data_IF_997124932732
#
_entry.id   IF_997124932732
#
_cell.length_a   1.000
_cell.length_b   1.000
_cell.length_c   1.000
_cell.angle_alpha   90.00
_cell.angle_beta   90.00
_cell.angle_gamma   90.00
#
_symmetry.space_group_name_H-M   'P 1'
#
loop_
_entity.id
_entity.type
_entity.pdbx_description
1 polymer ?
#
# COMPACT_ATOMS: atom_id res chain seq x y z
N UNK A 1 35.45 4.84 5.06
CA UNK A 1 34.54 4.81 6.12
C UNK A 1 33.33 5.28 4.92
N UNK A 2 32.60 4.22 4.71
CA UNK A 2 31.26 3.49 3.80
C UNK A 2 30.24 4.33 4.77
N UNK A 3 30.22 5.51 4.15
CA UNK A 3 28.45 5.49 3.95
C UNK A 3 27.52 4.77 3.69
N UNK A 4 26.95 4.01 4.17
CA UNK A 4 25.95 3.21 3.89
C UNK A 4 24.77 4.49 3.74
N UNK A 5 24.41 4.32 2.51
CA UNK A 5 23.05 4.63 2.01
C UNK A 5 22.39 4.62 2.73
N UNK A 6 21.56 5.04 3.66
CA UNK A 6 20.33 4.65 4.23
C UNK A 6 18.90 5.06 3.03
N UNK A 7 18.92 3.18 2.77
CA UNK A 7 17.59 3.33 1.68
C UNK A 7 16.52 3.28 2.26
N UNK A 8 15.91 4.32 1.80
CA UNK A 8 14.10 4.94 2.65
C UNK A 8 13.76 3.52 2.10
N UNK A 9 12.86 3.15 2.53
CA UNK A 9 11.57 1.76 2.24
C UNK A 9 9.98 2.90 2.52
N UNK A 10 10.37 3.69 1.37
CA UNK A 10 9.12 4.37 1.91
C UNK A 10 7.96 4.07 0.95
N UNK A 11 6.69 3.71 2.11
CA UNK A 11 5.22 3.25 1.37
C UNK A 11 4.47 4.73 1.14
N UNK A 12 3.70 4.73 0.21
CA UNK A 12 2.68 5.21 0.52
C UNK A 12 1.40 4.47 0.25
N UNK A 13 0.31 5.68 1.25
CA UNK A 13 -1.14 5.00 1.21
C UNK A 13 -1.88 6.08 1.01
N UNK A 14 -2.96 5.80 -0.64
CA UNK A 14 -3.75 6.31 -0.79
C UNK A 14 -5.15 6.00 -1.41
N UNK A 15 -5.96 6.81 -1.56
CA UNK A 15 -7.32 5.87 -2.01
C UNK A 15 -8.34 7.45 -1.10
N UNK A 16 -9.48 7.44 -1.49
CA UNK A 16 -10.63 8.44 -1.38
C UNK A 16 -10.55 8.52 0.13
N UNK A 17 -11.27 9.98 0.30
CA UNK A 17 -11.75 10.44 2.09
C UNK A 17 -12.57 9.20 2.77
N UNK A 18 -12.47 9.51 3.75
CA UNK A 18 -13.24 8.16 4.51
C UNK A 18 -13.19 6.65 4.37
N UNK A 19 -12.24 6.34 3.44
CA UNK A 19 -11.50 5.19 3.48
C UNK A 19 -10.77 4.41 4.61
N UNK A 20 -10.58 4.96 5.44
CA UNK A 20 -9.85 4.66 7.00
C UNK A 20 -8.30 4.66 6.88
N UNK A 21 -7.86 5.47 5.79
CA UNK A 21 -6.14 5.44 5.58
C UNK A 21 -5.36 5.44 7.28
N UNK A 22 -6.24 6.92 7.73
CA UNK A 22 -5.42 7.06 8.72
C UNK A 22 -5.38 6.15 9.62
N UNK A 23 -6.73 5.49 9.96
CA UNK A 23 -7.29 4.52 10.73
C UNK A 23 -6.26 3.60 10.42
N UNK A 24 -5.93 2.63 9.87
CA UNK A 24 -4.77 1.78 9.78
C UNK A 24 -3.67 2.21 10.10
N UNK A 25 -3.04 3.16 9.83
CA UNK A 25 -1.63 3.73 10.50
C UNK A 25 -1.80 3.77 11.92
N UNK A 26 -2.75 4.62 12.37
CA UNK A 26 -2.95 4.90 14.03
C UNK A 26 -3.01 3.18 14.66
N UNK A 27 -3.95 2.24 14.31
CA UNK A 27 -3.83 1.51 14.43
C UNK A 27 -2.78 0.24 14.68
N UNK A 28 -1.68 0.39 13.81
CA UNK A 28 -0.55 -0.15 13.50
C UNK A 28 0.39 0.36 14.65
N UNK A 29 0.22 1.58 14.55
CA UNK A 29 0.83 2.76 15.37
C UNK A 29 0.97 2.75 17.05
N UNK A 30 -0.30 2.94 17.19
CA UNK A 30 -0.63 3.42 18.68
C UNK A 30 -1.58 1.76 19.15
N UNK A 31 -1.91 0.89 18.03
CA UNK A 31 -3.43 0.22 18.89
C UNK A 31 -4.33 0.27 18.94
N UNK A 32 -4.90 1.84 18.60
CA UNK A 32 -5.77 2.33 18.65
C UNK A 32 -6.64 2.92 17.44
N UNK A 33 -8.11 2.47 17.88
CA UNK A 33 -9.23 2.95 16.94
C UNK A 33 -9.69 4.17 17.56
N UNK A 34 -10.40 5.41 16.95
CA UNK A 34 -11.20 6.38 17.01
C UNK A 34 -11.77 7.51 16.42
N UNK A 35 -11.84 8.69 16.06
CA UNK A 35 -12.16 9.51 15.60
C UNK A 35 -10.82 10.85 14.86
N UNK A 36 -10.77 10.04 13.75
CA UNK A 36 -9.22 10.75 12.98
C UNK A 36 -9.74 12.21 12.40
N UNK A 37 -8.62 13.27 12.59
CA UNK A 37 -9.40 14.30 12.23
C UNK A 37 -8.80 13.94 10.54
N UNK A 38 -9.49 14.82 9.50
CA UNK A 38 -9.35 14.24 7.97
C UNK A 38 -7.72 15.20 7.95
N UNK A 39 -7.17 14.40 7.30
CA UNK A 39 -5.43 14.87 6.81
C UNK A 39 -5.73 15.49 5.58
N UNK A 40 -4.34 17.11 6.17
CA UNK A 40 -4.01 18.01 5.73
C UNK A 40 -3.40 17.48 4.95
N UNK A 41 -2.76 17.71 3.88
CA UNK A 41 -1.42 17.53 2.49
C UNK A 41 -1.32 15.77 2.75
N UNK A 42 -0.17 15.65 3.46
CA UNK A 42 0.60 14.27 4.22
C UNK A 42 1.30 14.25 5.57
N UNK A 43 1.08 13.32 6.01
CA UNK A 43 1.92 12.81 7.15
C UNK A 43 2.55 11.80 7.07
N UNK A 44 4.04 11.87 7.48
CA UNK A 44 4.55 10.61 7.47
C UNK A 44 5.14 9.82 8.96
N UNK A 45 5.19 8.79 9.25
CA UNK A 45 5.55 8.02 10.09
C UNK A 45 6.19 6.87 10.21
N UNK A 46 7.51 6.82 11.00
CA UNK A 46 8.15 5.38 10.89
C UNK A 46 8.48 4.74 11.64
N UNK A 47 8.09 3.35 11.33
CA UNK A 47 7.56 2.24 12.21
C UNK A 47 8.71 1.15 11.74
N UNK A 48 9.06 0.34 12.93
CA UNK A 48 10.29 -0.53 12.36
C UNK A 48 9.56 -2.26 12.48
N UNK A 49 9.34 -2.87 10.98
CA UNK A 49 8.40 -4.40 10.93
C UNK A 49 9.89 -5.03 10.29
N UNK A 50 9.85 -6.57 10.97
CA UNK A 50 10.86 -7.52 10.58
C UNK A 50 12.41 -6.77 10.18
N UNK A 51 12.48 -6.03 11.09
CA UNK A 51 13.55 -5.55 11.17
C UNK A 51 14.29 -4.08 10.35
N UNK A 52 13.52 -3.71 9.47
CA UNK A 52 13.49 -2.90 8.49
C UNK A 52 12.51 -2.15 9.10
N UNK A 53 13.46 -0.61 9.01
CA UNK A 53 12.59 1.00 9.01
C UNK A 53 11.23 1.10 7.88
N UNK A 54 10.17 1.16 7.97
CA UNK A 54 9.24 1.48 7.00
C UNK A 54 9.01 2.98 7.21
N UNK A 55 8.93 3.67 6.33
CA UNK A 55 8.90 4.56 5.90
C UNK A 55 7.17 5.55 5.36
N UNK A 56 6.10 5.39 6.32
CA UNK A 56 4.71 5.50 5.91
C UNK A 56 4.35 6.73 5.53
N UNK A 57 3.48 6.79 4.50
CA UNK A 57 3.24 8.73 4.12
C UNK A 57 1.54 8.52 3.87
N UNK A 58 1.00 9.08 4.95
CA UNK A 58 -0.58 9.17 4.93
C UNK A 58 -0.79 10.60 4.06
N UNK A 59 -2.06 9.97 3.30
CA UNK A 59 -1.85 11.38 2.31
C UNK A 59 -3.65 11.33 2.63
N UNK A 60 -3.88 12.77 2.24
CA UNK A 60 -5.12 13.50 2.21
C UNK A 60 -5.39 12.69 0.79
N UNK A 61 -7.12 11.75 1.29
CA UNK A 61 -8.05 11.32 0.15
C UNK A 61 -9.22 12.26 -0.19
N UNK A 62 -8.74 13.66 -0.18
CA UNK A 62 -9.72 14.43 -1.10
C UNK A 62 -8.81 14.98 -2.52
N UNK A 63 -10.00 15.02 -3.45
CA UNK A 63 -9.57 14.89 -5.14
C UNK A 63 -8.61 16.22 -5.26
N UNK A 64 -8.89 17.34 -4.29
CA UNK A 64 -7.67 18.02 -4.61
C UNK A 64 -6.88 18.42 -4.61
N UNK A 65 -6.09 17.40 -3.98
CA UNK A 65 -4.53 17.17 -3.67
C UNK A 65 -4.09 15.98 -4.62
N UNK A 66 -5.03 15.73 -5.22
CA UNK A 66 -4.74 14.65 -6.19
C UNK A 66 -3.09 14.87 -7.18
N UNK A 67 -3.25 16.55 -7.44
CA UNK A 67 -1.66 16.28 -8.47
C UNK A 67 -0.43 16.99 -7.47
N UNK A 68 -1.02 17.14 -6.09
CA UNK A 68 0.20 17.04 -5.31
C UNK A 68 0.86 15.95 -4.98
N UNK A 69 0.03 14.40 -5.35
CA UNK A 69 0.19 13.21 -4.78
C UNK A 69 1.01 12.63 -6.00
N UNK A 70 1.58 13.30 -6.84
CA UNK A 70 3.17 13.07 -7.55
C UNK A 70 4.30 12.87 -6.94
N UNK A 71 4.05 14.17 -6.41
CA UNK A 71 5.78 14.48 -5.35
C UNK A 71 5.37 13.14 -4.19
N UNK A 72 4.52 12.52 -4.05
CA UNK A 72 4.85 11.78 -2.75
C UNK A 72 5.15 10.45 -3.20
N UNK A 73 4.08 9.61 -4.52
CA UNK A 73 5.40 8.90 -5.19
C UNK A 73 6.53 8.33 -5.52
N UNK A 74 7.45 9.79 -5.64
CA UNK A 74 8.85 9.74 -6.21
C UNK A 74 9.12 8.62 -4.77
N UNK A 75 10.19 7.89 -5.28
CA UNK A 75 10.97 6.85 -4.46
C UNK A 75 10.33 6.01 -3.58
N UNK A 76 8.93 5.72 -3.80
CA UNK A 76 8.51 4.84 -2.87
C UNK A 76 9.10 3.23 -3.33
N UNK A 77 9.05 2.48 -2.56
CA UNK A 77 9.23 1.14 -2.49
C UNK A 77 7.86 0.33 -2.73
N UNK A 78 6.55 0.99 -2.24
CA UNK A 78 5.33 0.40 -2.26
C UNK A 78 4.51 1.21 -2.38
N UNK A 79 2.86 1.18 -2.34
CA UNK A 79 1.99 1.93 -2.46
C UNK A 79 0.64 1.02 -2.16
N UNK A 80 -0.04 1.82 -1.48
CA UNK A 80 -1.77 0.79 -0.27
C UNK A 80 -2.77 1.22 -1.30
N UNK A 81 -3.45 0.63 -2.13
CA UNK A 81 -4.05 1.87 -2.17
C UNK A 81 -5.95 1.58 -1.38
N UNK A 82 -6.33 1.93 -0.98
CA UNK A 82 -7.57 1.11 0.30
C UNK A 82 -8.83 2.29 -0.42
N UNK A 83 -9.70 1.49 -0.27
CA UNK A 83 -10.86 1.84 -0.65
C UNK A 83 -12.01 1.01 0.56
N UNK A 84 -12.99 1.45 1.38
CA UNK A 84 -13.92 1.06 2.28
C UNK A 84 -14.91 -0.56 1.05
N UNK A 85 -15.06 -1.02 1.78
CA UNK A 85 -16.01 -2.20 1.51
C UNK A 85 -17.28 -1.95 0.84
N UNK A 86 -17.79 -0.91 2.03
CA UNK A 86 -19.51 -0.51 2.19
C UNK A 86 -19.62 0.60 0.88
N UNK A 87 -18.82 1.12 0.13
CA UNK A 87 -18.92 2.01 -0.82
C UNK A 87 -18.59 2.11 -1.72
N UNK A 88 -18.92 1.23 -2.97
CA UNK A 88 -19.06 0.79 -4.18
C UNK A 88 -18.18 2.06 -4.98
N UNK A 89 -18.52 3.21 -4.60
CA UNK A 89 -17.50 4.40 -5.38
C UNK A 89 -16.41 4.70 -5.41
N UNK A 90 -15.80 4.42 -3.74
CA UNK A 90 -14.65 4.20 -3.59
C UNK A 90 -13.96 2.85 -3.83
N UNK A 91 -14.26 2.04 -4.31
CA UNK A 91 -14.00 1.10 -5.39
C UNK A 91 -14.02 1.14 -6.43
N UNK A 92 -14.36 1.65 -7.47
CA UNK A 92 -14.82 2.18 -8.98
C UNK A 92 -13.83 2.97 -9.04
N UNK A 93 -13.70 4.25 -7.99
CA UNK A 93 -12.14 4.92 -8.11
C UNK A 93 -10.82 4.44 -8.01
N UNK A 94 -10.86 3.47 -7.83
CA UNK A 94 -9.71 2.40 -7.19
C UNK A 94 -8.48 2.32 -9.10
N UNK A 95 -9.69 2.25 -9.91
CA UNK A 95 -8.91 2.18 -11.14
C UNK A 95 -8.33 3.69 -11.61
N UNK A 96 -9.11 4.92 -10.78
CA UNK A 96 -8.35 6.47 -11.42
C UNK A 96 -7.26 6.48 -10.95
N UNK A 97 -6.66 5.82 -9.36
CA UNK A 97 -5.66 5.86 -8.60
C UNK A 97 -4.53 4.99 -9.09
N UNK A 98 -4.78 3.71 -9.97
CA UNK A 98 -4.31 3.15 -10.85
C UNK A 98 -3.73 3.77 -11.96
N UNK A 99 -4.56 4.21 -12.43
CA UNK A 99 -3.87 5.08 -13.70
C UNK A 99 -3.25 6.11 -13.41
N UNK A 100 -3.23 6.57 -12.28
CA UNK A 100 -2.21 7.83 -11.84
C UNK A 100 -1.32 7.97 -11.19
N UNK A 101 -0.63 6.60 -10.93
CA UNK A 101 0.49 5.97 -10.47
C UNK A 101 1.23 5.15 -12.03
N UNK A 102 0.34 4.24 -13.01
CA UNK A 102 1.19 3.83 -14.11
C UNK A 102 1.42 5.23 -14.70
N UNK A 103 0.98 6.36 -14.81
CA UNK A 103 1.77 7.87 -15.62
C UNK A 103 2.98 7.89 -14.87
N UNK A 104 3.31 7.85 -13.85
CA UNK A 104 4.34 8.80 -12.68
C UNK A 104 5.38 7.16 -12.21
N UNK A 105 4.94 6.17 -12.63
CA UNK A 105 6.10 5.05 -11.46
C UNK A 105 5.89 3.65 -12.57
N UNK A 106 6.90 3.28 -12.42
CA UNK A 106 6.85 1.83 -13.37
C UNK A 106 7.34 0.44 -12.30
N UNK A 107 7.16 -0.47 -11.95
CA UNK A 107 7.99 -1.31 -11.36
C UNK A 107 7.77 -1.60 -9.67
N UNK A 108 6.75 -1.18 -9.23
CA UNK A 108 6.46 -0.35 -8.08
C UNK A 108 5.32 -2.21 -7.33
N UNK A 109 5.90 -2.41 -6.30
CA UNK A 109 4.60 -2.99 -5.50
C UNK A 109 3.89 -2.58 -5.05
N UNK A 110 2.09 -2.85 -5.26
CA UNK A 110 0.95 -2.19 -5.01
C UNK A 110 0.22 -3.12 -4.50
N UNK A 111 -0.43 -2.72 -3.13
CA UNK A 111 -1.49 -3.62 -2.32
C UNK A 111 -2.40 -2.72 -2.93
N UNK A 112 -3.69 -3.77 -2.71
CA UNK A 112 -5.12 -2.82 -3.01
C UNK A 112 -5.51 -3.41 -1.65
N UNK A 113 -6.35 -2.48 -0.77
CA UNK A 113 -6.87 -2.87 0.63
C UNK A 113 -8.29 -2.50 0.75
N UNK A 114 -9.37 -3.25 0.76
CA UNK A 114 -10.52 -3.14 1.29
C UNK A 114 -10.65 -3.12 2.49
N UNK A 115 -10.66 -2.03 2.67
CA UNK A 115 -11.06 -1.30 4.16
C UNK A 115 -12.32 -1.73 5.13
N UNK A 116 -12.39 -1.59 6.53
CA UNK A 116 -13.98 -1.90 7.22
C UNK A 116 -14.59 -3.28 7.00
N UNK A 117 -13.72 -4.65 6.61
CA UNK A 117 -14.34 -6.04 6.82
C UNK A 117 -15.55 -6.07 7.81
N UNK A 118 -15.00 -5.22 8.71
CA UNK A 118 -15.62 -5.68 10.35
C UNK A 118 -17.50 -5.43 9.66
N UNK A 119 -17.70 -4.26 8.99
CA UNK A 119 -18.84 -4.03 8.47
C UNK A 119 -19.36 -4.79 7.31
N UNK A 120 -19.28 -6.58 7.46
CA UNK A 120 -19.54 -7.44 6.64
C UNK A 120 -21.03 -7.35 6.27
N UNK A 121 -22.00 -6.77 6.96
CA UNK A 121 -23.23 -7.21 7.19
C UNK A 121 -24.14 -5.81 6.31
N UNK A 122 -23.08 -4.95 5.96
CA UNK A 122 -23.55 -3.81 4.89
C UNK A 122 -22.58 -3.85 3.59
N UNK A 123 -21.64 -4.89 2.94
CA UNK A 123 -20.92 -4.50 2.64
C UNK A 123 -21.60 -4.41 1.06
N UNK A 124 -20.79 -3.30 0.56
CA UNK A 124 -21.33 -3.29 -1.16
C UNK A 124 -20.24 -4.25 -2.77
N UNK A 125 -19.14 -4.43 -1.83
CA UNK A 125 -18.16 -4.83 -2.97
C UNK A 125 -17.79 -6.27 -2.45
N UNK A 126 -17.89 -7.33 -2.75
CA UNK A 126 -17.94 -8.62 -2.90
C UNK A 126 -16.29 -8.78 -2.69
N UNK A 127 -15.79 -9.45 -2.03
CA UNK A 127 -14.11 -10.43 -1.76
C UNK A 127 -13.86 -10.51 -3.30
N UNK A 128 -14.59 -11.49 -3.81
CA UNK A 128 -14.04 -12.36 -5.15
C UNK A 128 -14.28 -11.21 -6.51
N UNK A 129 -15.07 -9.77 -6.53
CA UNK A 129 -15.08 -9.31 -7.12
C UNK A 129 -13.78 -8.15 -7.06
N UNK A 130 -12.85 -7.97 -5.35
CA UNK A 130 -12.29 -7.35 -5.52
C UNK A 130 -10.72 -7.85 -6.01
N UNK A 131 -10.90 -9.20 -5.27
CA UNK A 131 -9.95 -10.25 -5.57
C UNK A 131 -9.70 -10.35 -6.89
N UNK A 132 -10.36 -10.50 -8.12
CA UNK A 132 -10.90 -10.48 -9.55
C UNK A 132 -9.93 -9.58 -9.88
N UNK A 133 -10.57 -8.32 -9.53
CA UNK A 133 -9.80 -6.64 -10.05
C UNK A 133 -8.34 -6.72 -10.17
N UNK A 134 -7.91 -7.20 -8.87
CA UNK A 134 -6.59 -6.87 -8.15
C UNK A 134 -5.78 -8.12 -8.85
N UNK A 135 -6.56 -9.02 -9.43
CA UNK A 135 -5.65 -10.32 -10.16
C UNK A 135 -5.60 -10.07 -11.65
N UNK A 136 -6.27 -8.96 -12.30
CA UNK A 136 -6.48 -8.60 -13.56
C UNK A 136 -5.53 -7.40 -13.65
N UNK A 137 -5.39 -6.84 -12.83
CA UNK A 137 -4.62 -5.91 -12.56
C UNK A 137 -2.89 -5.75 -11.59
N UNK A 138 -2.49 -7.12 -11.30
CA UNK A 138 -1.29 -7.58 -11.13
C UNK A 138 -1.01 -6.89 -9.83
N UNK A 139 -2.44 -6.69 -8.69
CA UNK A 139 -1.99 -6.44 -7.38
C UNK A 139 -2.24 -7.54 -6.67
N UNK A 140 -1.77 -7.04 -5.24
CA UNK A 140 -1.98 -8.04 -4.07
C UNK A 140 -2.80 -7.27 -3.54
N UNK A 141 -3.94 -8.11 -3.01
CA UNK A 141 -5.39 -7.73 -2.50
C UNK A 141 -5.50 -8.50 -1.39
N UNK A 142 -5.52 -7.91 -0.31
CA UNK A 142 -6.10 -7.73 1.41
C UNK A 142 -6.98 -7.25 1.79
N UNK A 143 -8.20 -7.39 3.19
CA UNK A 143 -9.15 -7.20 3.40
C UNK A 143 -8.59 -7.01 4.92
N UNK A 144 -9.00 -5.56 5.37
CA UNK A 144 -8.55 -5.04 6.97
C UNK A 144 -9.70 -4.33 7.36
N UNK A 145 -9.71 -4.70 8.88
CA UNK A 145 -10.56 -4.07 9.78
C UNK A 145 -9.65 -2.74 10.72
N UNK A 146 -9.34 -1.66 10.21
CA UNK A 146 -8.88 -0.56 11.55
C UNK A 146 -9.26 -0.84 12.87
N UNK A 147 -10.54 -1.30 12.98
CA UNK A 147 -11.31 -1.07 13.84
C UNK A 147 -11.19 -1.99 15.03
N UNK A 148 -11.02 -3.69 14.09
CA UNK A 148 -11.43 -4.49 14.77
C UNK A 148 -9.93 -5.37 14.69
N UNK A 149 -8.80 -4.67 14.43
CA UNK A 149 -7.08 -4.79 13.87
C UNK A 149 -7.08 -6.18 13.68
N UNK A 150 -8.08 -6.45 11.83
CA UNK A 150 -8.05 -7.24 11.55
C UNK A 150 -6.82 -6.84 10.43
N UNK A 151 -6.24 -8.19 10.32
CA UNK A 151 -5.12 -7.67 8.98
C UNK A 151 -4.08 -6.48 8.92
N UNK A 152 -4.28 -5.99 9.62
CA UNK A 152 -3.13 -4.41 10.00
C UNK A 152 -1.93 -4.78 9.70
N UNK A 153 -1.28 -5.31 11.15
CA UNK A 153 -0.13 -5.60 10.78
C UNK A 153 0.63 -6.88 9.70
N UNK A 154 -0.22 -7.35 9.26
CA UNK A 154 -0.52 -8.63 8.37
C UNK A 154 -0.17 -7.93 6.92
N UNK A 155 -0.85 -7.03 6.53
CA UNK A 155 -0.61 -5.66 5.78
C UNK A 155 1.04 -5.43 5.39
N UNK A 156 1.34 -4.75 6.64
CA UNK A 156 2.69 -4.42 6.64
C UNK A 156 3.88 -5.38 6.85
N UNK A 157 3.50 -6.62 6.93
CA UNK A 157 4.31 -7.50 7.20
C UNK A 157 4.51 -7.95 5.50
N UNK A 158 3.65 -7.93 4.96
CA UNK A 158 3.93 -8.62 3.44
C UNK A 158 4.38 -7.27 2.35
N UNK A 159 4.15 -6.21 2.87
CA UNK A 159 5.02 -5.07 2.20
C UNK A 159 6.78 -4.79 2.56
N UNK A 160 7.07 -5.57 4.18
CA UNK A 160 8.07 -5.66 4.66
C UNK A 160 8.67 -6.88 3.68
N UNK A 161 8.27 -7.95 3.71
CA UNK A 161 8.96 -9.21 2.99
C UNK A 161 9.12 -8.76 1.40
N UNK A 162 8.34 -8.34 0.66
CA UNK A 162 8.57 -7.61 -0.93
C UNK A 162 9.67 -6.73 -0.84
N UNK A 163 9.69 -5.56 0.15
CA UNK A 163 10.90 -5.16 0.29
C UNK A 163 12.48 -5.50 0.46
N UNK A 164 12.17 -6.43 1.49
CA UNK A 164 13.19 -7.55 1.72
C UNK A 164 13.53 -8.28 0.20
N UNK A 165 12.88 -9.31 -0.61
CA UNK A 165 13.08 -9.54 -1.54
C UNK A 165 13.66 -8.74 -2.60
N UNK A 166 12.96 -8.11 -2.47
CA UNK A 166 13.64 -6.87 -3.50
C UNK A 166 15.18 -6.04 -3.11
N UNK A 167 15.52 -6.40 -2.06
CA UNK A 167 17.03 -5.78 -1.68
C UNK A 167 17.48 -6.51 -1.53
N UNK A 168 17.66 -8.33 -1.46
CA UNK A 168 18.48 -8.83 -1.18
C UNK A 168 18.12 -9.66 -3.62
N UNK A 169 18.06 -9.35 -3.73
CA UNK A 169 17.64 -9.25 -5.37
C UNK A 169 19.25 -8.43 -6.04
N UNK A 170 18.60 -6.91 -5.42
CA UNK A 170 19.74 -6.17 -5.98
C UNK A 170 21.15 -6.26 -5.24
N UNK A 171 21.36 -7.02 -4.20
CA UNK A 171 22.57 -7.57 -3.66
C UNK A 171 23.40 -8.60 -4.49
N UNK A 172 22.91 -9.07 -4.88
CA UNK A 172 23.16 -10.44 -5.69
C UNK A 172 23.90 -9.78 -7.01
N UNK A 173 23.35 -9.09 -7.67
CA UNK A 173 23.27 -8.01 -8.78
C UNK A 173 24.78 -7.22 -8.86
N UNK A 174 25.21 -6.70 -7.75
CA UNK A 174 26.27 -5.87 -7.68
C UNK A 174 27.71 -6.81 -7.45
N UNK A 175 27.60 -8.50 -7.34
CA UNK A 175 28.52 -8.87 -7.78
C UNK A 175 28.76 -9.53 -8.93
N UNK A 176 28.25 -9.14 -9.94
CA UNK A 176 27.88 -9.91 -11.43
C UNK A 176 27.46 -8.40 -12.00
N UNK A 177 28.52 -7.51 -12.88
CA UNK A 177 27.84 -7.21 -14.05
C UNK A 177 27.22 -7.91 -15.38
N UNK A 178 26.32 -8.01 -15.56
CA UNK A 178 25.50 -8.03 -16.77
C UNK A 178 23.99 -7.67 -17.60
N UNK A 179 25.20 -6.72 -17.57
CA UNK A 179 24.33 -5.91 -18.85
C UNK A 179 23.17 -6.40 -20.00
N UNK A 180 21.87 -7.13 -19.07
CA UNK A 180 20.24 -7.34 -20.50
C UNK A 180 20.02 -7.97 -19.27
N UNK A 181 18.83 -7.79 -18.62
CA UNK A 181 17.95 -8.70 -17.93
C UNK A 181 16.50 -7.53 -17.70
N UNK A 182 15.67 -7.09 -19.15
CA UNK A 182 14.03 -6.69 -18.66
C UNK A 182 13.67 -8.12 -17.94
N UNK A 183 13.72 -8.06 -16.66
CA UNK A 183 12.85 -8.81 -15.67
C UNK A 183 11.40 -8.28 -15.49
N UNK A 184 10.70 -8.88 -16.36
CA UNK A 184 9.24 -8.80 -16.14
C UNK A 184 8.88 -9.55 -14.88
N UNK A 185 8.65 -8.29 -14.37
CA UNK A 185 7.92 -9.16 -12.61
C UNK A 185 6.80 -9.28 -12.58
N UNK A 186 7.09 -11.00 -12.62
CA UNK A 186 5.66 -12.29 -12.79
C UNK A 186 5.27 -12.30 -11.07
N UNK A 187 4.18 -11.22 -10.62
CA UNK A 187 3.86 -11.36 -8.80
C UNK A 187 3.18 -12.51 -9.33
N UNK A 188 3.44 -13.48 -8.56
CA UNK A 188 2.51 -14.37 -8.29
C UNK A 188 1.74 -14.24 -7.11
N UNK A 189 0.01 -13.52 -7.35
CA UNK A 189 -0.66 -14.01 -6.45
C UNK A 189 -1.11 -14.79 -5.55
N UNK A 190 -0.10 -14.81 -4.72
CA UNK A 190 -0.52 -14.95 -3.48
C UNK A 190 -2.02 -14.73 -2.24
N UNK A 191 -2.83 -15.38 -2.60
CA UNK A 191 -4.17 -14.96 -2.02
C UNK A 191 -4.10 -15.82 -0.50
N UNK A 192 -3.95 -14.90 0.76
CA UNK A 192 -4.31 -15.35 1.75
C UNK A 192 -5.64 -15.23 2.15
N UNK A 193 -6.56 -16.65 1.54
CA UNK A 193 -7.44 -16.98 2.96
C UNK A 193 -7.24 -17.24 4.08
N UNK A 194 -7.59 -16.57 4.71
CA UNK A 194 -7.86 -17.03 6.70
C UNK A 194 -8.92 -17.08 6.68
#
# INVERSE_FOLDING_TARGET
MSILKKTSNKIVIIGDTNVGKTCIIERLINNKFGNTKSTIGASHTDIKIKGINLNIWDTAGQERFRSMINMYYKGSKSIIICFDITDENTFINVKNWLNEIEKNIHNIFIVLVGNKCDLNNIRKVSFENAQLFAKENNLFYIETSAKNNINVIELFNIIADKILEYNNKNNENDGNIDINNNSNYNFNCGCLIL
#
